data_IF_081085989155
#
_entry.id   IF_081085989155
#
_cell.length_a   1.000
_cell.length_b   1.000
_cell.length_c   1.000
_cell.angle_alpha   90.00
_cell.angle_beta   90.00
_cell.angle_gamma   90.00
#
_symmetry.space_group_name_H-M   'P 1'
#
loop_
_entity.id
_entity.type
_entity.pdbx_description
1 polymer ?
#
# COMPACT_ATOMS: atom_id res chain seq x y z
N UNK A 1 -4.41 12.91 19.25
CA UNK A 1 -3.23 12.27 17.88
C UNK A 1 -4.30 11.03 17.44
N UNK A 2 -5.38 11.77 16.48
CA UNK A 2 -5.88 10.83 15.96
C UNK A 2 -5.09 9.43 14.99
N UNK A 3 -5.08 8.56 15.01
CA UNK A 3 -4.49 7.61 14.58
C UNK A 3 -5.05 7.72 13.00
N UNK A 4 -4.69 7.93 12.13
CA UNK A 4 -5.02 7.18 10.57
C UNK A 4 -4.77 8.70 9.71
N UNK A 5 -4.44 9.86 10.02
CA UNK A 5 -3.63 11.28 9.25
C UNK A 5 -2.00 11.17 9.47
N UNK A 6 -1.30 11.70 7.95
CA UNK A 6 -0.17 11.44 7.99
C UNK A 6 -0.10 12.95 8.39
N UNK A 7 0.52 13.72 9.32
CA UNK A 7 0.83 14.92 9.84
C UNK A 7 2.26 15.29 9.37
N UNK A 8 2.48 16.51 9.77
CA UNK A 8 3.30 17.37 9.29
C UNK A 8 3.90 17.14 7.63
N UNK A 9 4.91 17.59 7.34
CA UNK A 9 5.70 17.96 6.19
C UNK A 9 4.96 16.51 4.96
N UNK A 10 5.55 15.39 5.76
CA UNK A 10 5.00 14.20 4.79
C UNK A 10 3.37 13.90 4.28
N UNK A 11 2.54 14.91 4.83
CA UNK A 11 1.28 14.90 4.86
C UNK A 11 0.92 15.56 4.05
N UNK A 12 1.51 17.07 3.87
CA UNK A 12 1.99 17.75 2.66
C UNK A 12 2.38 17.99 1.78
N UNK A 13 3.50 16.61 1.71
CA UNK A 13 3.93 16.06 0.27
C UNK A 13 3.13 15.69 -0.31
N UNK A 14 2.19 14.38 0.47
CA UNK A 14 1.39 13.53 -0.11
C UNK A 14 -0.24 14.33 -0.64
N UNK A 15 -0.61 15.34 -0.58
CA UNK A 15 -1.55 15.91 -0.82
C UNK A 15 -1.35 17.36 -1.89
N UNK A 16 -0.19 17.65 -1.82
CA UNK A 16 0.32 18.79 -2.81
C UNK A 16 1.73 18.83 -3.54
N UNK A 17 2.51 17.69 -3.06
CA UNK A 17 3.60 17.32 -4.33
C UNK A 17 3.66 17.47 -5.78
N UNK A 18 2.42 16.80 -6.45
CA UNK A 18 1.96 16.60 -7.41
C UNK A 18 2.42 18.47 -8.21
N UNK A 19 1.77 19.47 -7.39
CA UNK A 19 2.56 21.02 -7.87
C UNK A 19 3.45 20.89 -8.23
N UNK A 20 4.60 20.37 -7.64
CA UNK A 20 6.04 20.25 -7.31
C UNK A 20 6.90 19.53 -7.76
N UNK A 21 6.08 18.23 -8.82
CA UNK A 21 6.59 17.42 -9.55
C UNK A 21 7.76 16.46 -8.53
N UNK A 22 7.18 15.85 -7.43
CA UNK A 22 7.26 15.28 -6.17
C UNK A 22 6.76 14.00 -6.30
N UNK A 23 8.02 12.55 -6.34
CA UNK A 23 7.48 11.53 -6.45
C UNK A 23 7.61 10.88 -4.84
N UNK A 24 7.07 10.27 -4.34
CA UNK A 24 7.15 9.64 -2.73
C UNK A 24 7.41 7.91 -2.81
N UNK A 25 8.31 7.15 -2.66
CA UNK A 25 8.48 5.56 -2.39
C UNK A 25 7.95 5.24 -1.12
N UNK A 26 6.65 5.24 -0.46
CA UNK A 26 6.78 4.98 1.14
C UNK A 26 7.24 2.83 0.91
N UNK A 27 7.93 3.03 1.88
CA UNK A 27 7.88 1.18 2.25
C UNK A 27 7.20 1.05 3.63
N UNK A 28 6.58 0.08 4.16
CA UNK A 28 5.58 -0.68 5.08
C UNK A 28 6.15 -2.13 5.45
N UNK A 29 5.96 -2.31 6.96
CA UNK A 29 6.33 -3.76 6.95
C UNK A 29 4.82 -3.77 7.70
N UNK A 30 3.84 -3.31 8.05
CA UNK A 30 3.12 -4.16 8.34
C UNK A 30 1.26 -2.96 7.84
N UNK A 31 0.77 -3.26 6.99
CA UNK A 31 -0.52 -2.29 7.01
C UNK A 31 -1.30 -1.69 7.75
N UNK A 32 -1.21 -2.31 9.18
CA UNK A 32 -1.82 -1.42 10.46
C UNK A 32 -0.75 -0.50 10.52
N UNK A 33 0.02 0.06 10.12
CA UNK A 33 0.81 1.26 10.57
C UNK A 33 1.04 2.28 10.14
N UNK A 34 0.47 1.90 8.51
CA UNK A 34 0.09 2.86 7.30
C UNK A 34 -0.83 4.01 7.82
N UNK A 35 -1.11 5.46 7.49
CA UNK A 35 -2.19 6.09 7.41
C UNK A 35 -2.65 6.12 6.25
N UNK A 36 -3.99 6.07 6.56
CA UNK A 36 -5.05 5.84 5.28
C UNK A 36 -4.51 7.04 4.62
N UNK A 37 -4.16 7.93 5.05
CA UNK A 37 -3.99 9.18 3.69
C UNK A 37 -2.92 8.70 2.81
N UNK A 38 -1.92 7.50 2.97
CA UNK A 38 -1.33 7.39 2.28
C UNK A 38 -1.51 6.59 1.44
N UNK A 39 -2.61 5.18 1.67
CA UNK A 39 -3.19 4.25 0.72
C UNK A 39 -4.32 5.21 0.05
N UNK A 40 -5.01 6.19 0.42
CA UNK A 40 -6.46 6.73 -0.01
C UNK A 40 -5.55 7.46 -1.19
N UNK A 41 -4.26 8.11 -0.97
CA UNK A 41 -4.04 9.15 -2.36
C UNK A 41 -2.90 8.51 -3.18
N UNK A 42 -2.92 7.03 -3.04
CA UNK A 42 -1.81 6.55 -3.67
C UNK A 42 -2.34 5.46 -5.14
N UNK A 43 -1.55 6.41 -5.95
CA UNK A 43 -2.07 5.38 -7.66
C UNK A 43 -1.84 3.91 -7.42
N UNK A 44 -0.55 3.83 -7.12
CA UNK A 44 0.13 2.35 -7.00
C UNK A 44 0.40 1.31 -5.63
N UNK A 45 -0.24 0.80 -5.07
CA UNK A 45 -0.08 0.00 -4.37
C UNK A 45 1.02 -1.86 -4.29
N UNK A 46 1.52 -1.44 -3.99
CA UNK A 46 2.83 -3.31 -4.10
C UNK A 46 2.43 -3.67 -2.67
N UNK A 47 1.83 -4.91 -3.12
CA UNK A 47 1.91 -5.65 -1.84
C UNK A 47 2.15 -7.13 -1.79
N UNK A 48 3.21 -7.43 -1.38
CA UNK A 48 4.04 -8.34 -0.51
C UNK A 48 3.08 -9.26 0.12
N UNK A 49 3.67 -10.38 0.05
CA UNK A 49 3.51 -11.65 1.09
C UNK A 49 3.27 -11.32 2.04
N UNK A 50 2.12 -11.79 2.98
CA UNK A 50 1.59 -11.37 4.29
C UNK A 50 1.73 -12.67 5.58
N UNK A 51 2.30 -12.44 6.53
CA UNK A 51 2.38 -13.99 8.12
C UNK A 51 1.34 -14.04 7.82
N UNK A 52 0.42 -13.01 8.58
CA UNK A 52 -0.89 -13.52 8.65
C UNK A 52 -2.43 -12.91 8.26
N UNK A 53 -2.91 -14.34 7.90
CA UNK A 53 -4.62 -13.26 7.13
C UNK A 53 -5.08 -12.49 7.83
N UNK A 54 -4.80 -11.78 8.92
CA UNK A 54 -5.38 -10.92 9.71
C UNK A 54 -4.97 -9.36 8.80
N UNK A 55 -3.63 -9.64 8.89
CA UNK A 55 -3.14 -8.73 7.68
C UNK A 55 -2.98 -8.37 6.46
N UNK A 56 -3.90 -9.49 5.49
CA UNK A 56 -4.05 -9.80 4.50
C UNK A 56 -5.59 -8.93 4.35
N UNK A 57 -6.87 -9.70 5.39
CA UNK A 57 -8.13 -8.85 5.35
C UNK A 57 -7.98 -7.53 5.92
N UNK A 58 -6.97 -7.01 6.58
CA UNK A 58 -6.59 -5.38 7.07
C UNK A 58 -6.44 -4.71 5.47
N UNK A 59 -5.44 -5.42 4.46
CA UNK A 59 -5.16 -4.68 2.80
C UNK A 59 -6.06 -4.80 2.17
N UNK A 60 -6.89 -6.13 2.08
CA UNK A 60 -8.73 -6.25 1.55
C UNK A 60 -8.93 -5.33 1.74
N UNK A 61 -9.53 -4.59 2.90
CA UNK A 61 -10.41 -3.42 3.46
C UNK A 61 -9.72 -2.63 3.10
N UNK A 62 -8.40 -1.88 2.84
CA UNK A 62 -7.80 -0.86 2.65
C UNK A 62 -7.53 -0.94 1.38
N UNK A 63 -7.32 -1.84 0.46
CA UNK A 63 -6.48 -1.69 -0.96
C UNK A 63 -7.82 -2.20 -1.92
N UNK A 64 -8.67 -2.96 -1.53
CA UNK A 64 -9.44 -3.65 -2.41
C UNK A 64 -9.06 -4.82 -2.86
N UNK A 65 -7.97 -5.36 -2.39
CA UNK A 65 -7.29 -6.36 -3.19
C UNK A 65 -7.52 -7.48 -2.33
N UNK A 66 -7.92 -8.92 -2.95
CA UNK A 66 -8.55 -9.76 -1.72
C UNK A 66 -7.59 -10.54 -0.87
N UNK A 67 -8.31 -10.57 -0.06
CA UNK A 67 -6.73 -11.08 1.02
C UNK A 67 -6.47 -12.69 0.71
N UNK A 68 -7.30 -13.36 -0.09
CA UNK A 68 -7.40 -14.81 -0.75
C UNK A 68 -5.67 -14.78 -1.77
N UNK A 69 -5.61 -13.67 -2.55
CA UNK A 69 -4.33 -13.35 -3.76
C UNK A 69 -3.99 -13.10 -2.46
N UNK A 70 -3.65 -11.91 -1.63
CA UNK A 70 -2.60 -11.99 -1.12
C UNK A 70 -1.72 -13.06 -0.16
N UNK A 71 -2.75 -13.99 0.53
CA UNK A 71 -2.11 -15.57 0.78
C UNK A 71 -1.87 -15.97 0.08
N UNK A 72 -2.04 -16.25 -1.15
CA UNK A 72 -1.67 -17.13 -2.15
C UNK A 72 -0.11 -16.73 -2.69
N UNK A 73 0.41 -15.63 -2.22
CA UNK A 73 1.75 -14.98 -2.87
C UNK A 73 2.85 -15.71 -2.20
N UNK A 74 3.40 -16.21 -2.99
CA UNK A 74 4.83 -17.01 -2.59
C UNK A 74 5.74 -15.81 -2.36
N UNK A 75 6.80 -16.62 -1.59
CA UNK A 75 8.39 -15.52 -1.48
C UNK A 75 8.39 -14.88 -3.13
N UNK A 76 8.34 -13.73 -3.09
CA UNK A 76 8.73 -12.74 -4.25
C UNK A 76 7.81 -12.42 -5.18
N UNK A 77 6.45 -12.65 -4.80
CA UNK A 77 5.71 -12.35 -5.83
C UNK A 77 5.15 -11.33 -4.95
N UNK A 78 4.40 -10.22 -5.95
CA UNK A 78 3.60 -9.24 -4.86
C UNK A 78 2.37 -8.89 -6.10
N UNK A 79 1.42 -8.42 -5.39
CA UNK A 79 0.16 -7.61 -6.50
C UNK A 79 0.77 -6.06 -6.25
N UNK A 80 0.24 -5.90 -7.94
CA UNK A 80 0.65 -4.39 -7.74
C UNK A 80 -0.60 -3.95 -8.86
N UNK A 81 -1.19 -2.67 -7.70
CA UNK A 81 -2.32 -2.10 -7.84
C UNK A 81 -2.19 -1.04 -9.13
N UNK A 82 -2.80 -0.28 -9.67
CA UNK A 82 -2.85 0.73 -10.32
C UNK A 82 -4.41 0.97 -10.42
N UNK A 83 -4.53 1.92 -9.52
CA UNK A 83 -6.21 2.55 -9.11
C UNK A 83 -6.64 1.47 -8.63
N UNK A 84 -8.08 0.76 -9.58
CA UNK A 84 -8.80 0.05 -9.06
C UNK A 84 -8.05 -1.85 -9.20
N UNK A 85 -7.31 -1.86 -10.59
CA UNK A 85 -7.22 -3.20 -10.75
C UNK A 85 -6.10 -3.54 -10.48
N UNK A 86 -5.63 -4.59 -10.22
CA UNK A 86 -4.23 -5.24 -9.76
C UNK A 86 -3.31 -6.16 -10.80
N UNK A 87 -2.36 -6.66 -10.75
CA UNK A 87 -1.35 -7.23 -11.77
C UNK A 87 -0.62 -8.96 -10.87
N UNK A 88 -0.64 -9.59 -10.87
CA UNK A 88 0.34 -10.17 -10.11
C UNK A 88 1.78 -10.23 -10.40
N UNK A 89 2.78 -10.13 -10.25
CA UNK A 89 4.22 -9.99 -10.38
C UNK A 89 4.94 -10.66 -9.92
N UNK A 90 6.34 -11.03 -10.12
CA UNK A 90 7.25 -11.72 -9.44
C UNK A 90 9.01 -10.88 -9.39
N UNK A 91 9.01 -10.68 -8.15
CA UNK A 91 10.65 -9.85 -8.66
C UNK A 91 11.98 -10.84 -9.04
N UNK A 92 12.16 -10.13 -9.66
CA UNK A 92 13.60 -10.89 -10.65
C UNK A 92 14.46 -9.67 -10.63
N UNK A 93 16.08 -10.29 -10.45
CA UNK A 93 17.25 -9.97 -10.35
C UNK A 93 18.22 -10.26 -11.47
#
# INVERSE_FOLDING_TARGET
LGAGKAVGYHGKILRVGRKFNLHTINLFQRGQEVSKTIIDNCRFACVMMQKTNASAQYLENMTGISAKDINNLEPLDYLLQDGRTYKKGKIRW
#
